data_IF_091772732109
#
_entry.id   IF_091772732109
#
_cell.length_a   1.000
_cell.length_b   1.000
_cell.length_c   1.000
_cell.angle_alpha   90.00
_cell.angle_beta   90.00
_cell.angle_gamma   90.00
#
_symmetry.space_group_name_H-M   'P 1'
#
loop_
_entity.id
_entity.type
_entity.pdbx_description
1 polymer ?
#
# COMPACT_ATOMS: atom_id res chain seq x y z
N UNK A 1 -15.28 6.72 -14.12
CA UNK A 1 -14.05 5.85 -13.87
C UNK A 1 -13.63 4.99 -14.04
N UNK A 2 -12.35 4.10 -15.16
CA UNK A 2 -12.67 2.99 -15.21
C UNK A 2 -10.67 2.73 -14.99
N UNK A 3 -10.69 1.68 -14.34
CA UNK A 3 -9.27 1.35 -14.09
C UNK A 3 -8.97 -0.17 -15.07
N UNK A 4 -8.42 0.44 -16.01
CA UNK A 4 -7.40 -1.28 -16.57
C UNK A 4 -6.50 -1.45 -15.61
N UNK A 5 -6.07 -2.55 -15.46
CA UNK A 5 -4.95 -3.42 -15.31
C UNK A 5 -4.71 -4.34 -16.18
N UNK A 6 -3.33 -4.02 -16.20
CA UNK A 6 -2.39 -4.86 -17.40
C UNK A 6 -0.74 -5.49 -16.54
N UNK A 7 -0.55 -6.26 -17.14
CA UNK A 7 0.85 -6.83 -17.25
C UNK A 7 1.87 -6.10 -18.29
N UNK A 8 1.73 -4.61 -18.66
CA UNK A 8 2.72 -4.04 -19.42
C UNK A 8 3.07 -3.13 -18.97
N UNK A 9 4.58 -3.34 -19.54
CA UNK A 9 5.69 -2.09 -18.90
C UNK A 9 5.38 -0.70 -19.31
N UNK A 10 5.51 0.12 -18.76
CA UNK A 10 5.10 1.64 -18.89
C UNK A 10 6.60 1.99 -19.02
N UNK A 11 6.88 3.12 -20.31
CA UNK A 11 7.66 3.71 -20.48
C UNK A 11 8.00 4.80 -18.96
N UNK A 12 9.39 4.79 -18.86
CA UNK A 12 10.10 5.40 -17.35
C UNK A 12 9.83 4.67 -16.41
N UNK A 13 9.56 3.47 -15.75
CA UNK A 13 8.77 2.82 -14.76
C UNK A 13 7.37 3.36 -14.52
N UNK A 14 6.94 3.81 -14.84
CA UNK A 14 5.63 4.37 -14.57
C UNK A 14 4.52 2.95 -13.62
N UNK A 15 4.34 3.12 -13.20
CA UNK A 15 3.13 2.24 -12.19
C UNK A 15 2.32 2.11 -12.94
N UNK A 16 1.59 3.42 -13.74
CA UNK A 16 -0.12 3.64 -13.62
C UNK A 16 0.05 5.31 -14.87
N UNK A 17 -0.60 4.99 -15.89
CA UNK A 17 -0.87 6.55 -16.61
C UNK A 17 -2.26 6.45 -16.78
N UNK A 18 -2.56 7.84 -16.73
CA UNK A 18 -4.29 8.08 -17.25
C UNK A 18 -3.77 8.22 -18.94
N UNK A 19 -5.33 7.16 -19.51
CA UNK A 19 -5.07 7.58 -20.92
C UNK A 19 -6.20 8.17 -21.26
N UNK A 20 -7.34 8.81 -20.94
CA UNK A 20 -8.10 9.57 -21.18
C UNK A 20 -8.77 10.23 -19.62
N UNK A 21 -9.40 11.00 -19.69
CA UNK A 21 -10.34 11.92 -18.74
C UNK A 21 -10.92 10.64 -17.96
N UNK A 22 -11.24 9.87 -18.16
CA UNK A 22 -12.17 8.39 -17.50
C UNK A 22 -11.24 7.10 -17.37
N UNK A 23 -10.26 7.16 -18.16
CA UNK A 23 -9.89 5.80 -18.15
C UNK A 23 -8.19 5.91 -17.82
N UNK A 24 -7.96 4.84 -16.65
CA UNK A 24 -6.30 4.86 -15.95
C UNK A 24 -5.90 3.24 -16.17
N UNK A 25 -4.53 3.07 -16.78
CA UNK A 25 -3.67 2.48 -16.80
C UNK A 25 -3.13 1.96 -15.59
N UNK A 26 -3.15 0.98 -14.85
CA UNK A 26 -2.13 0.40 -13.75
C UNK A 26 -1.48 -0.83 -14.06
N UNK A 27 -0.02 -0.89 -14.32
CA UNK A 27 0.44 -1.76 -14.39
C UNK A 27 0.91 -2.77 -13.39
N UNK A 28 0.73 -4.13 -13.20
CA UNK A 28 1.14 -5.25 -12.90
C UNK A 28 2.33 -5.72 -13.15
N UNK A 29 3.25 -5.04 -13.74
CA UNK A 29 4.56 -6.30 -14.62
C UNK A 29 5.39 -5.97 -13.69
N UNK A 30 6.05 -6.86 -13.24
CA UNK A 30 7.35 -7.14 -12.24
C UNK A 30 6.96 -7.28 -10.69
N UNK A 31 5.77 -7.65 -10.61
CA UNK A 31 4.56 -7.41 -9.37
C UNK A 31 4.98 -8.71 -8.53
N UNK A 32 5.71 -9.77 -9.10
CA UNK A 32 5.73 -10.98 -8.47
C UNK A 32 7.21 -10.77 -7.98
N UNK A 33 8.10 -9.72 -7.86
CA UNK A 33 9.45 -9.79 -6.93
C UNK A 33 8.85 -9.28 -5.68
N UNK A 34 7.82 -8.32 -5.70
CA UNK A 34 7.77 -7.81 -4.61
C UNK A 34 6.94 -8.38 -3.50
N UNK A 35 5.59 -9.49 -4.30
CA UNK A 35 4.88 -10.70 -3.33
C UNK A 35 5.71 -11.40 -3.46
N UNK A 36 6.96 -12.17 -3.53
CA UNK A 36 8.15 -13.06 -3.06
C UNK A 36 8.47 -12.40 -1.88
N UNK A 37 9.08 -11.09 -2.24
CA UNK A 37 10.04 -10.65 -1.68
C UNK A 37 10.05 -9.70 -0.13
N UNK A 38 8.62 -9.24 -0.24
CA UNK A 38 8.21 -8.34 0.49
C UNK A 38 6.44 -8.70 1.49
N UNK A 39 6.23 -9.60 0.54
CA UNK A 39 5.33 -10.48 1.46
C UNK A 39 3.98 -9.91 1.31
N UNK A 40 3.52 -8.44 0.34
CA UNK A 40 2.47 -7.56 0.79
C UNK A 40 1.49 -8.72 -0.03
N UNK A 41 0.40 -8.66 -0.26
CA UNK A 41 -0.78 -9.29 -1.13
C UNK A 41 -1.32 -8.33 -2.53
N UNK A 42 -1.34 -8.75 -3.32
CA UNK A 42 -1.36 -7.80 -4.67
C UNK A 42 -2.99 -7.43 -5.06
N UNK A 43 -4.06 -7.71 -3.79
CA UNK A 43 -5.32 -6.85 -3.63
C UNK A 43 -4.97 -5.53 -3.21
N UNK A 44 -4.23 -5.82 -1.52
CA UNK A 44 -3.70 -4.67 -0.83
C UNK A 44 -3.19 -3.26 -1.85
N UNK A 45 -1.86 -3.70 -2.74
CA UNK A 45 -1.17 -3.19 -3.77
C UNK A 45 -2.48 -2.62 -4.50
N UNK A 46 -3.25 -3.36 -5.51
CA UNK A 46 -4.08 -2.71 -6.25
C UNK A 46 -4.94 -1.65 -5.91
N UNK A 47 -5.76 -2.44 -4.47
CA UNK A 47 -6.44 -1.44 -3.75
C UNK A 47 -6.22 0.07 -2.99
N UNK A 48 -4.91 0.11 -2.75
CA UNK A 48 -4.30 1.69 -3.03
C UNK A 48 -4.24 2.66 -3.97
N UNK A 49 -4.55 1.64 -5.34
CA UNK A 49 -4.17 2.85 -6.29
C UNK A 49 -5.58 2.67 -7.20
N UNK A 50 -6.87 1.83 -6.63
CA UNK A 50 -7.85 1.90 -6.96
C UNK A 50 -8.11 3.21 -6.08
N UNK A 51 -8.53 3.67 -4.27
CA UNK A 51 -8.99 4.49 -3.68
C UNK A 51 -7.36 5.40 -4.26
N UNK A 52 -6.79 6.11 -4.40
CA UNK A 52 -5.58 7.13 -4.97
C UNK A 52 -6.75 7.75 -6.26
N UNK A 53 -6.75 6.89 -7.28
CA UNK A 53 -7.60 7.14 -8.39
C UNK A 53 -8.76 8.18 -8.07
N UNK A 54 -10.21 6.96 -7.00
CA UNK A 54 -10.84 7.28 -6.89
C UNK A 54 -11.02 8.96 -6.06
N UNK A 55 -9.71 9.41 -4.93
CA UNK A 55 -10.38 10.29 -4.91
C UNK A 55 -9.49 11.66 -5.35
N UNK A 56 -8.18 10.95 -6.42
CA UNK A 56 -8.30 12.10 -7.16
C UNK A 56 -9.41 12.35 -8.39
N UNK A 57 -9.94 11.16 -8.64
CA UNK A 57 -11.33 11.79 -10.01
C UNK A 57 -12.18 12.35 -9.24
N UNK A 58 -12.88 12.44 -8.03
CA UNK A 58 -13.78 13.04 -6.99
C UNK A 58 -13.27 14.27 -6.76
N UNK A 59 -11.87 14.75 -6.53
CA UNK A 59 -11.48 15.90 -6.28
C UNK A 59 -10.64 17.01 -7.55
N UNK A 60 -11.26 16.19 -8.55
CA UNK A 60 -10.99 17.30 -9.58
C UNK A 60 -12.41 17.04 -10.94
N UNK A 61 -13.06 17.41 -10.48
CA UNK A 61 -14.71 17.39 -11.05
C UNK A 61 -14.85 16.14 -12.09
N UNK A 62 -14.55 14.96 -10.94
CA UNK A 62 -15.18 13.76 -11.80
C UNK A 62 -14.13 13.38 -13.51
N UNK A 63 -12.93 13.85 -13.29
CA UNK A 63 -11.79 13.63 -14.45
C UNK A 63 -10.11 13.16 -13.53
N UNK A 64 -9.64 12.33 -14.14
CA UNK A 64 -8.50 12.02 -14.39
C UNK A 64 -7.74 13.04 -14.80
N UNK A 65 -6.84 13.53 -14.30
CA UNK A 65 -6.06 14.72 -14.88
C UNK A 65 -4.54 14.44 -14.81
N UNK A 66 -3.56 14.45 -16.10
CA UNK A 66 -2.44 13.63 -16.34
C UNK A 66 -1.25 14.39 -15.38
N UNK A 67 -1.55 15.43 -14.71
CA UNK A 67 -0.88 16.25 -13.44
C UNK A 67 -1.54 16.11 -12.34
N UNK A 68 -1.98 16.28 -10.86
CA UNK A 68 -2.77 16.46 -10.00
C UNK A 68 -1.16 16.83 -8.73
N UNK A 69 -1.90 18.50 -7.67
CA UNK A 69 -1.16 19.05 -7.13
C UNK A 69 -1.20 17.62 -5.84
N UNK A 70 -2.10 17.02 -5.72
CA UNK A 70 -2.02 15.57 -4.50
C UNK A 70 -1.24 14.61 -4.65
N UNK A 71 -0.26 14.55 -5.84
CA UNK A 71 0.69 13.77 -5.84
C UNK A 71 2.12 14.49 -5.45
N UNK A 72 2.36 13.70 -4.82
CA UNK A 72 4.40 14.33 -4.85
C UNK A 72 5.19 13.58 -4.51
N UNK A 73 6.37 13.56 -4.68
CA UNK A 73 7.25 13.17 -4.75
C UNK A 73 8.06 12.86 -3.63
N UNK A 74 7.89 13.15 -2.14
CA UNK A 74 8.05 12.95 -1.30
C UNK A 74 7.33 11.31 -0.87
N UNK A 75 8.15 10.13 -0.50
CA UNK A 75 7.53 8.82 -0.54
C UNK A 75 8.25 8.84 0.94
N UNK A 76 6.59 8.66 1.93
CA UNK A 76 6.76 8.89 3.27
C UNK A 76 5.04 7.81 3.82
N UNK A 77 4.43 7.34 2.74
CA UNK A 77 3.95 6.48 3.15
C UNK A 77 2.25 6.98 2.79
N UNK A 78 2.37 8.15 1.97
CA UNK A 78 1.01 8.76 1.95
C UNK A 78 0.38 7.86 0.19
N UNK A 79 -1.04 7.96 0.59
CA UNK A 79 -1.59 7.47 -0.72
C UNK A 79 -1.65 8.03 -1.94
N UNK A 80 -1.07 9.10 -2.11
CA UNK A 80 -0.53 10.11 -3.23
C UNK A 80 0.82 9.61 -3.30
N UNK A 81 1.90 9.25 -2.90
CA UNK A 81 3.08 9.12 -2.65
C UNK A 81 3.45 8.58 -4.21
N UNK A 82 3.95 9.63 -5.22
CA UNK A 82 4.65 9.20 -6.32
C UNK A 82 5.93 7.99 -6.08
N UNK A 83 5.32 6.62 -6.91
CA UNK A 83 6.12 5.69 -6.81
C UNK A 83 6.75 5.59 -8.39
N UNK A 84 7.99 5.00 -8.67
CA UNK A 84 8.42 5.10 -9.58
C UNK A 84 8.84 3.92 -9.95
N UNK A 85 9.03 2.92 -8.56
CA UNK A 85 9.26 1.74 -8.84
C UNK A 85 8.46 1.05 -7.78
N UNK A 86 7.68 -0.20 -8.07
CA UNK A 86 6.96 -1.06 -7.09
C UNK A 86 7.22 -0.81 -6.10
N UNK A 87 8.47 -1.33 -5.41
CA UNK A 87 9.17 -1.24 -3.92
C UNK A 87 9.16 -0.09 -3.59
N UNK A 88 8.94 0.98 -3.83
CA UNK A 88 8.21 2.41 -3.43
C UNK A 88 7.16 2.74 -3.03
N UNK A 89 5.51 1.63 -3.17
CA UNK A 89 4.95 1.50 -2.71
C UNK A 89 4.56 0.46 -1.05
N UNK A 90 5.98 -0.30 -1.16
CA UNK A 90 6.07 -1.08 0.64
C UNK A 90 5.60 0.26 1.91
N UNK A 91 6.12 1.30 1.85
CA UNK A 91 6.35 2.60 2.61
C UNK A 91 4.87 2.72 3.00
N UNK A 92 4.16 3.14 2.24
CA UNK A 92 2.47 3.14 2.26
C UNK A 92 2.11 1.79 3.15
N UNK A 93 1.84 0.50 2.82
CA UNK A 93 1.22 -0.02 3.77
C UNK A 93 2.26 -0.35 4.85
N UNK A 94 3.19 0.02 4.99
CA UNK A 94 3.62 -0.05 6.47
C UNK A 94 3.21 0.89 7.54
N UNK A 95 3.45 1.92 6.90
CA UNK A 95 2.28 3.43 7.21
C UNK A 95 1.64 4.29 6.81
N UNK A 96 0.00 3.61 6.26
CA UNK A 96 -0.47 4.24 5.45
C UNK A 96 -1.30 5.61 5.82
N UNK A 97 -1.25 6.68 5.48
CA UNK A 97 -1.68 8.20 5.48
C UNK A 97 -2.23 8.84 4.77
N UNK A 98 -2.48 10.25 5.30
CA UNK A 98 -2.60 11.01 4.23
C UNK A 98 -1.38 12.29 4.65
N UNK A 99 -0.55 12.83 3.83
CA UNK A 99 0.69 13.65 4.44
C UNK A 99 -0.14 14.59 4.61
N UNK A 100 0.20 15.60 5.56
CA UNK A 100 0.00 17.05 5.80
C UNK A 100 -0.31 17.64 4.71
N UNK A 101 0.60 17.68 3.62
CA UNK A 101 0.30 18.66 2.18
C UNK A 101 -0.75 18.09 1.28
N UNK A 102 -1.17 16.61 1.64
CA UNK A 102 -2.24 16.19 0.90
C UNK A 102 -3.54 16.75 1.17
N UNK A 103 -3.18 16.85 2.87
CA UNK A 103 -4.45 17.10 3.56
C UNK A 103 -4.98 18.53 3.09
N UNK A 104 -4.10 19.69 3.38
CA UNK A 104 -4.75 20.68 2.73
C UNK A 104 -5.10 20.91 1.72
N UNK A 105 -4.62 20.15 1.04
CA UNK A 105 -4.46 20.17 -0.70
C UNK A 105 -6.42 19.80 -0.08
N UNK A 106 -6.85 18.74 0.00
CA UNK A 106 -8.40 18.52 -0.02
C UNK A 106 -8.94 19.18 1.23
N UNK A 107 -8.65 19.70 1.91
CA UNK A 107 -9.70 20.60 2.57
C UNK A 107 -10.20 21.75 2.42
N UNK A 108 -9.10 22.29 1.09
CA UNK A 108 -9.51 23.40 0.14
C UNK A 108 -10.79 22.77 -1.17
N UNK A 109 -10.80 21.80 -0.90
CA UNK A 109 -11.64 21.20 -1.98
C UNK A 109 -13.15 20.98 -1.34
N UNK A 110 -14.47 21.40 -2.18
CA UNK A 110 -15.61 21.61 -1.31
C UNK A 110 -15.72 20.36 -1.36
N UNK A 111 -15.86 19.41 0.14
CA UNK A 111 -16.00 18.23 0.41
C UNK A 111 -16.54 18.15 1.44
N UNK A 112 -17.57 17.40 1.74
CA UNK A 112 -17.63 16.95 3.52
C UNK A 112 -17.12 17.27 4.44
N UNK A 113 -17.24 17.56 5.61
CA UNK A 113 -16.65 18.13 6.34
C UNK A 113 -15.83 16.52 6.85
N UNK A 114 -16.50 15.58 7.15
CA UNK A 114 -16.16 14.16 7.47
C UNK A 114 -14.95 13.52 6.41
N UNK A 115 -14.66 14.08 5.15
CA UNK A 115 -14.31 13.54 3.74
C UNK A 115 -12.90 12.74 4.06
N UNK A 116 -11.97 13.84 4.58
CA UNK A 116 -10.76 13.39 5.51
C UNK A 116 -10.64 12.42 5.79
N UNK A 117 -11.65 11.93 7.32
CA UNK A 117 -11.36 10.96 8.32
C UNK A 117 -11.70 9.53 7.79
N UNK A 118 -13.03 9.82 6.93
CA UNK A 118 -13.20 8.79 5.79
C UNK A 118 -12.15 8.28 4.97
N UNK A 119 -11.20 8.74 4.49
CA UNK A 119 -10.44 8.79 3.79
C UNK A 119 -9.34 7.85 4.62
N UNK A 120 -8.78 8.48 6.01
CA UNK A 120 -8.17 7.88 6.74
C UNK A 120 -8.66 6.59 7.21
N UNK A 121 -9.87 6.54 7.43
CA UNK A 121 -9.92 5.31 7.83
C UNK A 121 -9.83 4.02 7.00
N UNK A 122 -10.57 4.05 5.64
CA UNK A 122 -10.34 3.41 4.46
C UNK A 122 -8.91 3.10 4.19
N UNK A 123 -7.73 3.53 4.29
CA UNK A 123 -6.76 3.63 4.17
C UNK A 123 -5.63 3.10 5.00
N UNK A 124 -6.04 2.98 6.15
CA UNK A 124 -5.29 2.16 6.95
C UNK A 124 -5.73 0.43 7.09
N UNK A 125 -6.54 0.34 6.17
CA UNK A 125 -7.24 -1.10 6.48
C UNK A 125 -6.32 -1.90 5.20
N UNK A 126 -5.77 -0.81 4.59
CA UNK A 126 -4.54 -1.13 3.43
C UNK A 126 -3.14 -1.73 4.26
N UNK A 127 -3.19 -1.49 5.30
CA UNK A 127 -2.06 -1.44 6.28
C UNK A 127 -1.30 -2.93 5.99
N UNK A 128 -0.20 -3.15 6.27
CA UNK A 128 0.35 -4.60 6.09
C UNK A 128 -0.11 -5.44 7.87
N UNK A 129 -0.69 -6.69 7.16
CA UNK A 129 -1.27 -7.56 8.26
C UNK A 129 -0.14 -7.69 9.56
N UNK A 130 -0.69 -8.77 10.44
CA UNK A 130 0.15 -8.86 11.95
C UNK A 130 1.10 -10.45 11.02
N UNK A 131 0.29 -11.09 10.19
CA UNK A 131 0.89 -12.36 9.23
C UNK A 131 1.91 -11.42 8.87
N UNK A 132 1.51 -11.25 7.62
CA UNK A 132 2.03 -10.62 6.84
C UNK A 132 3.35 -10.03 7.31
N UNK A 133 3.80 -9.05 8.57
CA UNK A 133 5.05 -8.82 8.97
C UNK A 133 5.66 -9.83 9.69
N UNK A 134 5.04 -10.83 9.89
CA UNK A 134 5.48 -12.53 11.36
C UNK A 134 6.31 -13.19 9.82
N UNK A 135 5.38 -13.15 8.79
CA UNK A 135 6.20 -14.06 7.36
C UNK A 135 7.62 -13.20 7.39
N UNK A 136 7.35 -12.17 6.80
CA UNK A 136 8.55 -11.08 6.63
C UNK A 136 9.52 -11.02 7.29
N UNK A 137 9.38 -11.54 8.76
CA UNK A 137 10.33 -11.55 10.17
C UNK A 137 11.04 -12.67 10.00
N UNK A 138 10.37 -13.80 10.06
CA UNK A 138 10.93 -15.38 9.91
C UNK A 138 11.75 -15.04 8.73
N UNK A 139 11.26 -14.99 7.48
CA UNK A 139 12.27 -14.61 5.98
C UNK A 139 13.15 -14.32 6.30
N UNK A 140 12.89 -12.78 7.07
CA UNK A 140 14.81 -11.97 7.52
C UNK A 140 15.27 -12.21 8.37
N UNK A 141 14.68 -13.13 9.61
CA UNK A 141 15.86 -13.39 10.58
C UNK A 141 15.80 -14.80 11.24
N UNK A 142 16.04 -16.14 9.78
CA UNK A 142 15.62 -17.39 10.13
C UNK A 142 16.38 -18.40 11.14
N UNK A 143 17.76 -17.72 11.35
CA UNK A 143 18.62 -18.24 12.65
C UNK A 143 17.93 -18.01 14.01
N UNK A 144 17.56 -16.36 14.51
CA UNK A 144 16.78 -16.00 15.64
C UNK A 144 15.41 -16.69 15.57
N UNK A 145 14.77 -17.11 14.41
CA UNK A 145 12.78 -17.21 14.67
C UNK A 145 13.20 -19.14 14.97
N UNK A 146 14.45 -19.49 14.26
CA UNK A 146 14.87 -21.43 14.94
C UNK A 146 15.14 -21.51 16.39
N UNK A 147 16.02 -20.57 16.57
CA UNK A 147 16.29 -20.43 18.12
C UNK A 147 14.99 -20.37 19.10
N UNK A 148 14.36 -19.10 19.02
CA UNK A 148 12.71 -18.99 19.37
C UNK A 148 12.09 -20.22 19.47
N UNK A 149 11.87 -20.57 18.44
CA UNK A 149 10.84 -22.27 18.20
C UNK A 149 11.35 -23.20 19.12
N UNK A 150 13.10 -22.98 19.27
CA UNK A 150 13.61 -24.08 19.95
C UNK A 150 13.18 -24.12 21.65
N UNK A 151 13.41 -23.10 21.64
CA UNK A 151 13.51 -22.42 23.26
C UNK A 151 11.97 -22.66 23.41
N UNK A 152 11.21 -22.18 22.83
CA UNK A 152 9.51 -22.53 23.17
C UNK A 152 9.05 -23.39 23.05
N UNK A 153 9.16 -24.52 22.39
CA UNK A 153 9.49 -25.96 22.75
C UNK A 153 10.09 -26.75 23.63
N UNK A 154 11.12 -26.11 24.22
CA UNK A 154 11.43 -26.68 25.15
C UNK A 154 10.70 -26.34 26.58
N UNK A 155 10.27 -25.35 26.32
CA UNK A 155 9.37 -24.31 27.33
C UNK A 155 8.32 -25.67 27.80
N UNK A 156 7.39 -25.38 26.32
CA UNK A 156 6.23 -26.49 26.16
C UNK A 156 6.32 -28.05 26.92
N UNK A 157 7.66 -28.26 26.78
CA UNK A 157 7.63 -29.81 27.13
C UNK A 157 7.81 -29.73 29.00
N UNK A 158 8.47 -28.97 29.33
CA UNK A 158 8.65 -28.69 30.43
C UNK A 158 7.24 -28.14 31.31
N UNK A 159 6.29 -27.25 30.86
CA UNK A 159 5.05 -27.83 31.34
C UNK A 159 4.45 -28.47 31.25
N UNK A 160 4.46 -29.65 30.42
CA UNK A 160 3.71 -30.79 30.38
C UNK A 160 4.22 -31.30 31.04
N UNK A 161 5.11 -31.55 30.88
CA UNK A 161 6.12 -32.26 32.30
C UNK A 161 5.53 -32.34 33.67
N UNK A 162 4.85 -30.97 33.99
CA UNK A 162 4.46 -30.69 35.30
C UNK A 162 3.13 -30.36 35.89
N UNK A 163 1.88 -30.98 34.63
CA UNK A 163 1.17 -31.19 35.02
C UNK A 163 0.78 -32.29 34.55
N UNK A 164 1.33 -33.61 34.28
CA UNK A 164 1.39 -34.88 34.81
C UNK A 164 2.19 -35.19 36.01
#
# INVERSE_FOLDING_TARGET
>A
MTIAISNYYFPDNLISSPLTDYLISLSVYDFDRILVDEKIRIEKYILRFIYSFSIIYQTNDNKLPKSTDLIHRDTQGCIFDYCKRHIDTLKFHNKPKLSSHSRTKLENKNKPKNYIKMIDEEIIKLKRSFTEKLELYVKRNPAKTTIISLIFGFILGLITNMIK
#
